data_IF_253889893935
#
_entry.id   IF_253889893935
#
_cell.length_a   1.000
_cell.length_b   1.000
_cell.length_c   1.000
_cell.angle_alpha   90.00
_cell.angle_beta   90.00
_cell.angle_gamma   90.00
#
_symmetry.space_group_name_H-M   'P 1'
#
loop_
_entity.id
_entity.type
_entity.pdbx_description
1 polymer ?
#
# COMPACT_ATOMS: atom_id res chain seq x y z
N UNK A 1 -54.69 53.00 -85.36
CA UNK A 1 -54.27 51.55 -85.56
C UNK A 1 -52.29 51.35 -86.27
N UNK A 2 -51.94 52.47 -86.98
CA UNK A 2 -50.68 52.71 -86.95
C UNK A 2 -49.44 52.89 -86.13
N UNK A 3 -49.92 53.46 -84.86
CA UNK A 3 -49.24 54.16 -83.30
C UNK A 3 -49.20 52.62 -82.96
N UNK A 4 -50.10 51.82 -82.71
CA UNK A 4 -49.90 50.51 -81.73
C UNK A 4 -48.98 49.67 -82.83
N UNK A 5 -49.19 49.29 -84.39
CA UNK A 5 -48.63 48.69 -84.81
C UNK A 5 -47.11 48.46 -84.81
N UNK A 6 -46.78 49.89 -85.10
CA UNK A 6 -45.00 50.32 -84.60
C UNK A 6 -44.53 50.32 -83.09
N UNK A 7 -45.16 50.21 -82.28
CA UNK A 7 -44.89 50.04 -81.01
C UNK A 7 -44.92 48.46 -80.55
N UNK A 8 -45.48 47.71 -81.24
CA UNK A 8 -45.91 46.15 -81.59
C UNK A 8 -44.65 45.86 -82.05
N UNK A 9 -44.34 46.13 -83.39
CA UNK A 9 -43.08 46.10 -83.87
C UNK A 9 -41.69 46.05 -83.53
N UNK A 10 -41.33 47.31 -82.49
CA UNK A 10 -40.44 47.51 -82.13
C UNK A 10 -39.93 46.85 -80.83
N UNK A 11 -41.58 46.37 -79.82
CA UNK A 11 -41.06 45.29 -79.00
C UNK A 11 -40.87 43.89 -79.31
N UNK A 12 -41.12 43.62 -81.29
CA UNK A 12 -40.74 42.41 -81.45
C UNK A 12 -39.53 42.34 -81.62
N UNK A 13 -38.24 43.36 -82.20
CA UNK A 13 -37.58 43.75 -82.69
C UNK A 13 -36.60 43.89 -81.47
N UNK A 14 -37.30 43.85 -80.00
CA UNK A 14 -36.63 44.50 -79.23
C UNK A 14 -35.93 43.14 -78.93
N UNK A 15 -36.90 42.09 -78.49
CA UNK A 15 -37.26 40.65 -78.06
C UNK A 15 -36.47 39.85 -78.79
N UNK A 16 -36.37 39.83 -80.51
CA UNK A 16 -35.70 39.16 -81.52
C UNK A 16 -34.11 39.42 -80.96
N UNK A 17 -33.87 40.80 -81.07
CA UNK A 17 -32.45 41.31 -80.77
C UNK A 17 -31.68 40.50 -79.05
N UNK A 18 -32.39 40.48 -78.11
CA UNK A 18 -32.17 39.93 -77.09
C UNK A 18 -32.26 38.81 -76.89
N UNK A 19 -32.95 38.11 -77.46
CA UNK A 19 -33.09 36.30 -77.38
C UNK A 19 -31.76 35.92 -78.22
N UNK A 20 -31.27 36.70 -79.20
CA UNK A 20 -30.00 36.33 -79.94
C UNK A 20 -29.00 36.31 -79.15
N UNK A 21 -28.77 37.01 -78.35
CA UNK A 21 -27.42 37.34 -77.78
C UNK A 21 -26.88 36.18 -76.39
N UNK A 22 -28.13 35.17 -75.78
CA UNK A 22 -28.34 34.91 -74.65
C UNK A 22 -27.63 33.00 -75.35
N UNK A 23 -28.07 32.72 -76.51
CA UNK A 23 -28.02 31.51 -77.01
C UNK A 23 -27.54 31.17 -78.15
N UNK A 24 -26.22 30.56 -78.07
CA UNK A 24 -25.18 29.29 -78.71
C UNK A 24 -23.59 29.93 -78.64
N UNK A 25 -23.11 29.05 -77.78
CA UNK A 25 -21.71 29.20 -77.73
C UNK A 25 -21.69 28.05 -78.96
N UNK A 26 -20.78 28.33 -80.33
CA UNK A 26 -20.72 27.38 -81.56
C UNK A 26 -20.64 26.50 -80.98
N UNK A 27 -21.64 25.49 -82.14
CA UNK A 27 -20.96 23.42 -81.70
C UNK A 27 -19.73 23.38 -81.44
N UNK A 28 -18.48 23.82 -82.07
CA UNK A 28 -17.67 23.75 -81.12
C UNK A 28 -16.82 24.02 -80.10
N UNK A 29 -17.33 24.88 -79.35
CA UNK A 29 -17.05 25.60 -78.41
C UNK A 29 -17.95 24.54 -76.94
N UNK A 30 -19.08 24.11 -77.50
CA UNK A 30 -19.73 23.22 -76.58
C UNK A 30 -19.06 21.83 -76.52
N UNK A 31 -18.07 21.09 -77.87
CA UNK A 31 -17.70 19.97 -78.07
C UNK A 31 -16.15 20.50 -77.14
N UNK A 32 -15.62 21.31 -77.27
CA UNK A 32 -14.49 21.69 -76.38
C UNK A 32 -14.95 21.52 -74.86
N UNK A 33 -16.04 22.23 -74.50
CA UNK A 33 -16.77 22.04 -73.10
C UNK A 33 -16.62 20.75 -72.73
N UNK A 34 -17.58 19.79 -73.45
CA UNK A 34 -17.98 18.70 -73.39
C UNK A 34 -16.05 17.89 -73.08
N UNK A 35 -15.36 17.98 -73.97
CA UNK A 35 -13.72 17.05 -73.90
C UNK A 35 -13.15 17.45 -72.78
N UNK A 36 -12.88 19.05 -72.08
CA UNK A 36 -12.53 19.31 -71.11
C UNK A 36 -13.20 18.55 -69.89
N UNK A 37 -14.68 18.27 -70.07
CA UNK A 37 -15.14 17.68 -68.56
C UNK A 37 -15.01 16.59 -68.64
N UNK A 38 -15.09 15.41 -69.78
CA UNK A 38 -15.19 14.13 -69.78
C UNK A 38 -13.00 13.77 -69.65
N UNK A 39 -12.61 15.07 -69.90
CA UNK A 39 -11.20 14.74 -69.36
C UNK A 39 -10.70 14.96 -68.31
N UNK A 40 -11.47 15.98 -67.40
CA UNK A 40 -11.56 16.09 -66.40
C UNK A 40 -12.19 15.14 -64.69
N UNK A 41 -13.00 14.52 -65.42
CA UNK A 41 -13.99 12.69 -65.29
C UNK A 41 -13.14 12.00 -65.37
N UNK A 42 -12.07 11.97 -66.20
CA UNK A 42 -11.10 10.11 -66.30
C UNK A 42 -9.90 10.32 -65.63
N UNK A 43 -9.62 11.92 -65.55
CA UNK A 43 -8.37 12.68 -64.59
C UNK A 43 -8.82 12.18 -62.84
N UNK A 44 -10.19 12.49 -62.53
CA UNK A 44 -10.59 11.94 -61.19
C UNK A 44 -10.66 10.41 -60.93
N UNK A 45 -11.21 10.34 -61.99
CA UNK A 45 -11.89 8.74 -61.77
C UNK A 45 -10.32 7.94 -61.47
N UNK A 46 -9.60 8.33 -62.40
CA UNK A 46 -7.74 7.76 -62.64
C UNK A 46 -6.89 8.26 -60.76
N UNK A 47 -7.41 9.23 -60.20
CA UNK A 47 -7.32 9.67 -59.39
C UNK A 47 -7.72 8.77 -57.92
N UNK A 48 -9.47 8.96 -58.11
CA UNK A 48 -9.77 7.90 -56.87
C UNK A 48 -9.04 6.30 -56.78
N UNK A 49 -8.81 5.56 -58.57
CA UNK A 49 -8.59 4.28 -58.24
C UNK A 49 -7.13 4.38 -58.27
N UNK A 50 -6.22 5.25 -57.99
CA UNK A 50 -5.49 5.29 -57.36
C UNK A 50 -5.24 5.25 -55.91
N UNK A 51 -5.97 6.22 -55.58
CA UNK A 51 -6.52 6.09 -53.85
C UNK A 51 -6.62 5.15 -53.51
N UNK A 52 -7.74 4.27 -54.21
CA UNK A 52 -8.32 3.37 -53.47
C UNK A 52 -7.25 2.39 -53.76
N UNK A 53 -6.38 1.94 -54.54
CA UNK A 53 -5.31 1.22 -54.44
C UNK A 53 -4.60 1.27 -53.28
N UNK A 54 -3.84 2.73 -53.56
CA UNK A 54 -3.28 2.84 -51.85
C UNK A 54 -3.77 2.60 -50.60
N UNK A 55 -5.09 2.72 -50.39
CA UNK A 55 -5.80 2.66 -49.18
C UNK A 55 -5.94 0.64 -48.93
N UNK A 56 -6.04 0.03 -50.14
CA UNK A 56 -5.70 -0.99 -50.69
C UNK A 56 -4.69 -1.78 -49.81
N UNK A 57 -3.52 -0.99 -50.08
CA UNK A 57 -2.11 -1.21 -49.79
C UNK A 57 -1.93 -1.18 -48.57
N UNK A 58 -2.35 -0.04 -47.89
CA UNK A 58 -2.09 0.71 -46.54
C UNK A 58 -2.75 -0.24 -45.37
N UNK A 59 -3.94 -1.23 -46.32
CA UNK A 59 -4.46 -1.78 -45.14
C UNK A 59 -4.15 -3.58 -45.15
N UNK A 60 -2.95 -3.20 -46.60
CA UNK A 60 -2.76 -4.56 -46.46
C UNK A 60 -1.15 -4.80 -45.05
N UNK A 61 -0.72 -3.69 -45.57
CA UNK A 61 0.89 -3.06 -44.83
C UNK A 61 0.41 -3.42 -42.88
N UNK A 62 -0.82 -2.54 -42.71
CA UNK A 62 -1.31 -2.75 -41.16
C UNK A 62 -1.31 -3.91 -40.44
N UNK A 63 -2.26 -4.79 -41.58
CA UNK A 63 -2.41 -6.48 -41.26
C UNK A 63 -1.29 -7.41 -40.77
N UNK A 64 -0.44 -7.12 -42.46
CA UNK A 64 1.11 -7.65 -42.08
C UNK A 64 2.01 -7.35 -40.98
N UNK A 65 1.58 -5.84 -40.51
CA UNK A 65 2.66 -5.27 -39.20
C UNK A 65 2.01 -5.86 -37.57
N UNK A 66 0.57 -5.88 -37.46
CA UNK A 66 -0.30 -6.24 -36.98
C UNK A 66 0.33 -7.97 -36.64
N UNK A 67 0.18 -9.00 -37.64
CA UNK A 67 0.61 -10.23 -37.66
C UNK A 67 2.25 -9.98 -36.98
N UNK A 68 3.08 -9.25 -37.82
CA UNK A 68 4.37 -9.43 -37.22
C UNK A 68 4.85 -9.14 -35.42
N UNK A 69 3.90 -7.63 -35.20
CA UNK A 69 3.78 -7.81 -33.51
C UNK A 69 3.20 -8.94 -32.78
N UNK A 70 2.20 -9.65 -33.48
CA UNK A 70 1.87 -10.85 -32.69
C UNK A 70 2.68 -11.72 -32.38
N UNK A 71 3.83 -11.96 -33.65
CA UNK A 71 4.74 -13.33 -33.74
C UNK A 71 5.65 -12.58 -32.64
N UNK A 72 6.01 -11.50 -32.72
CA UNK A 72 6.81 -11.09 -31.91
C UNK A 72 6.64 -10.84 -30.37
N UNK A 73 5.64 -10.53 -29.85
CA UNK A 73 5.11 -10.86 -28.78
C UNK A 73 4.87 -12.53 -28.35
N UNK A 74 4.47 -13.28 -28.79
CA UNK A 74 4.64 -14.63 -28.52
C UNK A 74 5.47 -15.64 -28.27
N UNK A 75 6.73 -14.84 -29.26
CA UNK A 75 8.27 -15.64 -29.14
C UNK A 75 8.92 -14.75 -27.67
N UNK A 76 8.34 -13.70 -27.16
CA UNK A 76 9.10 -12.96 -26.03
C UNK A 76 8.44 -13.90 -25.00
N UNK A 77 7.02 -14.08 -25.12
CA UNK A 77 6.06 -15.13 -24.46
C UNK A 77 7.16 -16.71 -24.18
N UNK A 78 6.99 -17.16 -25.34
CA UNK A 78 7.51 -18.86 -25.05
C UNK A 78 9.55 -18.35 -24.58
N UNK A 79 9.80 -17.42 -24.24
CA UNK A 79 10.92 -17.49 -24.47
C UNK A 79 11.16 -17.41 -22.24
N UNK A 80 9.93 -16.72 -21.96
CA UNK A 80 9.85 -16.72 -20.41
C UNK A 80 9.08 -18.02 -20.08
N UNK A 81 8.61 -18.67 -20.88
CA UNK A 81 7.88 -20.15 -21.13
C UNK A 81 6.62 -19.65 -20.19
N UNK A 82 5.72 -19.16 -21.14
CA UNK A 82 4.14 -18.25 -20.71
C UNK A 82 3.64 -18.39 -22.06
N UNK A 83 2.10 -18.14 -21.89
CA UNK A 83 1.29 -18.02 -22.55
C UNK A 83 0.92 -16.43 -22.63
N UNK A 84 -0.01 -15.90 -24.03
CA UNK A 84 -1.09 -14.86 -23.23
C UNK A 84 -2.07 -14.89 -22.06
N UNK A 85 -2.33 -15.84 -22.15
CA UNK A 85 -3.50 -16.02 -20.82
C UNK A 85 -2.12 -16.34 -19.11
N UNK A 86 -1.33 -16.76 -18.84
CA UNK A 86 -0.28 -16.75 -18.38
C UNK A 86 0.42 -15.51 -17.77
N UNK A 87 0.24 -14.31 -18.85
CA UNK A 87 0.88 -13.40 -18.82
C UNK A 87 -0.43 -11.96 -18.40
N UNK A 88 -1.58 -12.58 -18.31
CA UNK A 88 -2.77 -12.20 -18.16
C UNK A 88 -3.06 -12.63 -16.59
N UNK A 89 -2.64 -13.66 -16.51
CA UNK A 89 -2.56 -14.45 -15.06
C UNK A 89 -1.74 -13.41 -13.81
N UNK A 90 -0.61 -13.44 -14.37
CA UNK A 90 0.62 -12.96 -13.81
C UNK A 90 0.35 -11.17 -13.91
N UNK A 91 -0.08 -10.45 -14.42
CA UNK A 91 -0.64 -8.99 -14.50
C UNK A 91 -1.54 -8.82 -13.48
N UNK A 92 -2.95 -9.98 -13.12
CA UNK A 92 -3.51 -10.22 -12.06
C UNK A 92 -2.47 -10.23 -10.63
N UNK A 93 -2.44 -10.83 -10.39
CA UNK A 93 -1.10 -11.25 -9.94
C UNK A 93 -0.96 -9.83 -8.95
N UNK A 94 0.33 -9.46 -9.79
CA UNK A 94 0.64 -7.86 -9.46
C UNK A 94 -0.44 -7.11 -9.05
N UNK A 95 -0.95 -7.33 -9.95
CA UNK A 95 -2.29 -5.85 -9.64
C UNK A 95 -2.91 -6.01 -8.31
N UNK A 96 -3.16 -7.16 -7.94
CA UNK A 96 -3.66 -7.63 -6.69
C UNK A 96 -2.69 -7.46 -5.01
N UNK A 97 -1.31 -7.76 -5.56
CA UNK A 97 -0.53 -7.80 -4.49
C UNK A 97 -0.03 -6.16 -4.40
N UNK A 98 -0.24 -5.29 -5.68
CA UNK A 98 0.01 -3.64 -5.10
C UNK A 98 -1.00 -3.57 -4.49
N UNK A 99 -2.61 -3.74 -4.63
CA UNK A 99 -3.45 -3.33 -3.81
C UNK A 99 -3.63 -3.62 -2.56
N UNK A 100 -3.01 -4.78 -1.82
CA UNK A 100 -2.70 -5.35 -0.64
C UNK A 100 -1.64 -4.31 -0.26
N UNK A 101 -0.43 -4.13 -0.93
CA UNK A 101 0.72 -3.49 -0.30
C UNK A 101 0.39 -2.18 0.20
N UNK A 102 -0.92 -1.47 -0.57
CA UNK A 102 -1.05 -0.20 -0.34
C UNK A 102 -2.41 0.22 0.72
N UNK A 103 -2.98 -1.11 0.73
CA UNK A 103 -3.97 -1.20 1.84
C UNK A 103 -3.04 -1.09 3.42
N UNK A 104 -2.18 -2.66 3.62
CA UNK A 104 -1.14 -2.83 4.53
C UNK A 104 -0.33 -1.03 4.69
N UNK A 105 0.38 -0.60 3.68
CA UNK A 105 1.03 0.33 3.90
C UNK A 105 0.28 1.75 4.68
N UNK A 106 -1.01 1.72 4.52
CA UNK A 106 -1.98 2.87 5.51
C UNK A 106 -2.10 2.36 6.70
N UNK A 107 -1.61 1.11 7.26
CA UNK A 107 -2.55 0.59 8.57
C UNK A 107 -1.26 1.06 9.78
N UNK A 108 -1.51 1.99 10.77
CA UNK A 108 -1.07 1.91 12.07
C UNK A 108 0.07 0.51 12.39
N UNK A 109 0.94 0.92 13.29
CA UNK A 109 1.61 -0.32 13.76
C UNK A 109 1.16 -0.75 14.57
N UNK A 110 0.09 -0.74 15.70
CA UNK A 110 -0.81 -1.10 15.93
C UNK A 110 -2.03 -2.35 15.39
N UNK A 111 -2.55 -1.47 13.90
CA UNK A 111 -3.24 -2.86 13.19
C UNK A 111 -2.26 -3.44 12.29
N UNK A 112 -0.95 -3.10 12.37
CA UNK A 112 -0.23 -3.89 11.37
C UNK A 112 0.46 -5.23 12.39
N UNK A 113 0.73 -5.25 13.99
CA UNK A 113 0.86 -5.93 14.68
C UNK A 113 -0.55 -7.14 14.64
N UNK A 114 -1.67 -6.61 14.71
CA UNK A 114 -2.74 -7.67 14.54
C UNK A 114 -2.80 -8.13 12.84
N UNK A 115 -2.55 -7.50 12.52
CA UNK A 115 -2.53 -8.13 10.93
C UNK A 115 -1.22 -9.01 10.38
N UNK A 116 -0.04 -8.93 11.36
CA UNK A 116 1.02 -9.38 11.39
C UNK A 116 1.33 -10.63 10.13
N UNK A 117 0.38 -11.74 10.08
CA UNK A 117 0.08 -12.65 9.03
C UNK A 117 0.11 -12.43 7.90
N UNK A 118 -0.54 -11.57 7.54
CA UNK A 118 -0.58 -11.21 6.40
C UNK A 118 0.04 -10.44 5.91
N UNK A 119 1.01 -9.73 6.42
CA UNK A 119 1.96 -8.73 6.14
C UNK A 119 3.30 -9.74 6.15
N UNK A 120 3.23 -10.93 6.31
CA UNK A 120 4.38 -12.21 6.56
C UNK A 120 4.09 -13.17 4.90
N UNK A 121 2.56 -13.27 4.70
CA UNK A 121 2.18 -13.62 3.87
C UNK A 121 2.41 -12.68 2.28
N UNK A 122 2.55 -11.20 2.33
CA UNK A 122 2.74 -10.51 1.41
C UNK A 122 4.34 -10.26 1.49
N UNK A 123 4.50 -10.68 2.06
CA UNK A 123 6.21 -10.73 2.41
C UNK A 123 6.72 -12.01 0.51
N UNK A 124 6.00 -13.45 1.34
CA UNK A 124 6.32 -14.23 0.72
C UNK A 124 5.71 -14.57 -0.58
N UNK A 125 4.59 -13.59 -0.82
CA UNK A 125 3.51 -13.61 -2.19
C UNK A 125 4.68 -12.68 -3.07
N UNK A 126 5.64 -11.18 -2.49
CA UNK A 126 6.37 -10.78 -3.25
C UNK A 126 7.76 -11.87 -3.26
N UNK A 127 8.28 -12.12 -2.63
CA UNK A 127 9.36 -13.29 -3.20
C UNK A 127 9.24 -14.18 -4.15
N UNK A 128 7.38 -14.89 -4.11
CA UNK A 128 7.31 -15.82 -5.36
C UNK A 128 6.97 -14.85 -6.39
N UNK A 129 7.01 -13.48 -6.38
CA UNK A 129 6.62 -12.77 -7.81
C UNK A 129 7.95 -12.75 -8.68
N UNK A 130 8.70 -12.37 -7.54
CA UNK A 130 10.01 -11.96 -7.85
C UNK A 130 10.95 -13.24 -8.64
N UNK A 131 10.43 -14.46 -7.89
CA UNK A 131 11.38 -15.37 -8.69
C UNK A 131 10.62 -15.81 -9.77
N UNK A 132 9.45 -15.66 -10.41
CA UNK A 132 9.03 -15.96 -11.50
C UNK A 132 9.35 -15.61 -12.76
N UNK A 133 9.25 -16.16 -13.64
CA UNK A 133 10.56 -16.24 -15.02
C UNK A 133 9.86 -14.51 -15.77
N UNK A 134 8.17 -14.87 -15.42
CA UNK A 134 7.59 -13.87 -16.07
C UNK A 134 7.82 -12.46 -15.61
N UNK A 135 8.32 -11.95 -14.50
CA UNK A 135 8.76 -10.73 -14.11
C UNK A 135 10.07 -9.81 -14.78
N UNK A 136 10.80 -10.40 -15.31
CA UNK A 136 11.43 -10.56 -16.69
C UNK A 136 10.53 -9.42 -17.97
N UNK A 137 9.53 -10.03 -18.03
CA UNK A 137 8.83 -8.65 -19.26
C UNK A 137 8.92 -7.69 -18.58
N UNK A 138 9.26 -6.69 -19.60
CA UNK A 138 9.70 -5.48 -19.79
C UNK A 138 8.27 -4.53 -18.62
N UNK A 139 7.10 -5.26 -18.95
CA UNK A 139 5.97 -4.83 -18.29
C UNK A 139 5.89 -5.02 -16.81
N UNK A 140 6.54 -5.40 -16.42
CA UNK A 140 6.55 -5.55 -14.58
C UNK A 140 7.74 -5.73 -14.10
N UNK A 141 8.98 -5.53 -14.86
CA UNK A 141 10.21 -6.03 -14.15
C UNK A 141 10.61 -4.22 -13.19
N UNK A 142 10.06 -3.43 -13.29
CA UNK A 142 10.38 -1.61 -13.11
C UNK A 142 9.25 -2.24 -11.62
N UNK A 143 7.88 -2.32 -12.02
CA UNK A 143 6.94 -2.37 -11.06
C UNK A 143 6.86 -3.26 -10.49
N UNK A 144 7.69 -4.42 -10.28
CA UNK A 144 7.85 -5.62 -8.98
C UNK A 144 9.22 -5.17 -8.50
N UNK A 145 10.01 -5.19 -8.89
CA UNK A 145 11.45 -4.33 -8.22
C UNK A 145 10.86 -3.44 -7.52
N UNK A 146 10.32 -2.51 -7.72
CA UNK A 146 9.80 -0.81 -7.13
C UNK A 146 9.59 -1.43 -6.10
N UNK A 147 8.78 -2.86 -5.47
CA UNK A 147 7.80 -3.05 -4.70
C UNK A 147 8.93 -3.07 -3.30
N UNK A 148 9.82 -3.77 -3.74
CA UNK A 148 11.19 -4.38 -2.77
C UNK A 148 11.25 -3.83 -1.35
N UNK A 149 11.32 -1.91 -1.00
CA UNK A 149 11.68 -1.24 0.06
C UNK A 149 10.27 -1.21 0.34
N UNK A 150 8.89 -1.11 -0.17
CA UNK A 150 7.68 -0.81 0.70
C UNK A 150 7.78 -1.90 1.01
N UNK A 151 7.52 -3.50 1.08
CA UNK A 151 7.45 -4.72 1.59
C UNK A 151 8.65 -4.48 2.82
N UNK A 152 10.06 -4.35 2.29
CA UNK A 152 10.72 -5.06 3.16
C UNK A 152 10.75 -4.15 4.29
N UNK A 153 10.04 -2.92 4.23
CA UNK A 153 9.81 -1.55 5.73
C UNK A 153 8.78 -2.04 6.44
N UNK A 154 7.79 -2.87 5.72
CA UNK A 154 6.54 -3.44 6.51
C UNK A 154 6.69 -4.64 7.17
N UNK A 155 7.63 -5.31 6.63
CA UNK A 155 7.90 -6.69 7.71
C UNK A 155 8.60 -6.35 8.37
N UNK A 156 9.92 -5.71 8.54
CA UNK A 156 10.62 -5.08 9.50
C UNK A 156 10.07 -4.47 10.45
N UNK A 157 9.11 -3.77 10.13
CA UNK A 157 8.23 -3.11 11.42
C UNK A 157 7.52 -4.12 12.14
N UNK A 158 7.17 -5.28 11.25
CA UNK A 158 5.69 -5.84 11.66
C UNK A 158 6.82 -6.93 13.15
N UNK A 159 8.06 -7.61 12.25
CA UNK A 159 8.68 -7.92 12.96
C UNK A 159 9.20 -7.68 14.32
N UNK A 160 10.41 -6.06 14.22
CA UNK A 160 10.23 -5.11 15.25
C UNK A 160 8.86 -5.24 16.41
N UNK A 161 7.78 -4.91 16.24
CA UNK A 161 6.38 -5.06 16.79
C UNK A 161 6.37 -6.08 17.58
N UNK A 162 6.36 -7.66 16.74
CA UNK A 162 6.34 -8.70 17.56
C UNK A 162 7.20 -9.19 18.66
N UNK A 163 8.35 -8.89 18.53
CA UNK A 163 10.10 -9.31 19.38
C UNK A 163 9.19 -8.01 20.68
N UNK A 164 8.97 -7.11 20.73
CA UNK A 164 8.87 -5.95 21.61
C UNK A 164 7.30 -6.22 22.10
N UNK A 165 6.48 -6.69 21.77
CA UNK A 165 5.20 -7.09 22.13
C UNK A 165 5.59 -8.80 23.04
N UNK A 166 5.89 -9.52 22.03
CA UNK A 166 6.58 -11.12 22.93
C UNK A 166 7.15 -10.89 24.00
N UNK A 167 8.38 -10.15 23.92
CA UNK A 167 9.14 -9.72 25.06
C UNK A 167 8.22 -8.75 26.41
N UNK A 168 6.90 -8.28 25.87
CA UNK A 168 6.24 -7.57 27.30
C UNK A 168 5.35 -8.95 27.50
N UNK A 169 4.84 -10.01 26.75
CA UNK A 169 4.32 -10.94 27.13
C UNK A 169 5.27 -11.75 28.51
N UNK A 170 6.50 -12.17 27.85
CA UNK A 170 7.09 -13.34 28.32
C UNK A 170 7.55 -12.32 29.68
N UNK A 171 7.90 -11.38 29.49
CA UNK A 171 7.91 -10.39 31.09
C UNK A 171 6.59 -10.66 32.16
N UNK A 172 5.11 -10.28 31.45
CA UNK A 172 3.74 -10.42 31.61
C UNK A 172 3.76 -11.98 32.14
N UNK A 173 4.17 -12.74 32.20
CA UNK A 173 4.11 -14.51 31.60
C UNK A 173 4.65 -14.35 33.60
N UNK A 174 5.91 -14.39 33.07
CA UNK A 174 6.82 -14.27 34.39
C UNK A 174 6.92 -13.34 35.26
N UNK A 175 6.15 -12.50 35.66
CA UNK A 175 5.22 -11.52 36.19
C UNK A 175 4.07 -12.39 37.10
N UNK A 176 3.29 -13.40 36.56
CA UNK A 176 2.08 -13.57 36.84
C UNK A 176 2.73 -15.45 37.80
N UNK A 177 3.92 -15.96 37.83
CA UNK A 177 4.17 -16.82 38.59
C UNK A 177 4.72 -16.17 40.12
N UNK A 178 3.36 -16.12 40.58
CA UNK A 178 3.71 -15.94 41.93
C UNK A 178 4.76 -16.82 42.82
N UNK A 179 5.72 -16.31 42.84
CA UNK A 179 6.93 -17.06 43.93
C UNK A 179 6.41 -16.97 45.40
N UNK A 180 6.15 -17.98 46.56
CA UNK A 180 6.51 -17.88 47.18
C UNK A 180 7.30 -17.69 48.35
N UNK A 181 7.68 -16.82 49.70
CA UNK A 181 9.04 -17.26 50.41
C UNK A 181 8.65 -16.99 51.90
N UNK A 182 9.10 -18.55 52.40
CA UNK A 182 8.53 -18.79 53.83
C UNK A 182 9.65 -18.22 55.14
N UNK A 183 9.09 -16.96 55.47
CA UNK A 183 10.29 -16.14 56.35
C UNK A 183 10.68 -16.76 57.72
N UNK A 184 12.33 -17.02 57.67
CA UNK A 184 12.86 -17.30 58.56
C UNK A 184 13.04 -16.69 59.75
N UNK A 185 13.81 -17.05 60.90
CA UNK A 185 14.16 -17.01 61.82
C UNK A 185 15.08 -15.58 62.20
N UNK A 186 15.30 -14.31 62.94
CA UNK A 186 15.78 -13.36 62.75
C UNK A 186 17.16 -13.86 63.25
N UNK A 187 17.37 -14.61 64.02
CA UNK A 187 18.71 -15.47 65.02
C UNK A 187 19.48 -15.84 63.42
N UNK A 188 18.63 -16.66 63.29
CA UNK A 188 19.47 -17.48 61.71
C UNK A 188 19.67 -16.61 60.02
N UNK A 189 18.52 -16.00 59.91
CA UNK A 189 17.99 -15.42 58.20
C UNK A 189 18.35 -13.99 58.40
N UNK A 190 18.31 -13.51 59.63
CA UNK A 190 17.68 -11.80 59.73
C UNK A 190 16.69 -11.45 58.56
N UNK A 191 15.84 -12.20 58.69
CA UNK A 191 14.69 -12.31 57.65
C UNK A 191 13.86 -10.91 57.63
N UNK A 192 14.23 -9.92 57.64
CA UNK A 192 12.94 -8.57 57.40
C UNK A 192 12.74 -8.15 55.58
N UNK A 193 11.64 -7.77 55.68
CA UNK A 193 10.79 -7.11 54.19
C UNK A 193 12.12 -6.76 53.24
N UNK A 194 13.62 -5.86 53.84
CA UNK A 194 14.49 -5.50 53.26
C UNK A 194 15.56 -6.38 53.08
N UNK A 195 15.91 -7.22 53.95
CA UNK A 195 16.69 -8.67 53.81
C UNK A 195 16.22 -9.92 53.26
N UNK A 196 14.72 -9.55 52.78
CA UNK A 196 14.26 -10.79 51.78
C UNK A 196 14.68 -10.56 50.53
N UNK A 197 14.33 -9.32 50.40
CA UNK A 197 14.13 -8.32 49.04
C UNK A 197 16.21 -8.30 48.28
N UNK A 198 17.11 -8.34 49.42
CA UNK A 198 18.18 -8.19 49.06
C UNK A 198 18.80 -9.47 48.70
N UNK A 199 18.06 -10.67 48.84
CA UNK A 199 18.60 -11.60 48.72
C UNK A 199 18.83 -12.23 47.25
N UNK A 200 19.44 -12.48 46.93
CA UNK A 200 20.15 -12.54 45.43
C UNK A 200 19.29 -13.31 44.89
N UNK A 201 18.47 -14.63 45.45
CA UNK A 201 17.65 -15.41 44.46
C UNK A 201 15.91 -14.87 44.78
N UNK A 202 15.60 -13.88 45.46
CA UNK A 202 14.37 -12.98 45.08
C UNK A 202 15.15 -11.94 44.51
N UNK A 203 15.40 -10.95 44.67
CA UNK A 203 15.37 -9.28 43.63
C UNK A 203 16.94 -9.11 43.12
N UNK A 204 17.60 -9.46 44.63
CA UNK A 204 19.00 -8.88 44.55
C UNK A 204 18.85 -7.46 44.55
N UNK A 205 18.21 -6.69 45.11
CA UNK A 205 17.73 -5.62 45.39
C UNK A 205 16.99 -5.00 46.56
N UNK A 206 17.29 -4.66 47.50
CA UNK A 206 17.02 -4.17 49.17
C UNK A 206 15.79 -2.89 49.04
N UNK A 207 15.74 -2.30 47.51
CA UNK A 207 15.22 -1.48 47.84
C UNK A 207 13.58 -1.76 46.90
N UNK A 208 13.70 -2.89 46.77
CA UNK A 208 12.30 -3.47 46.18
C UNK A 208 11.90 -3.74 47.10
N UNK A 209 11.79 -4.25 48.44
CA UNK A 209 10.92 -4.19 49.78
C UNK A 209 9.38 -4.08 50.05
N UNK A 210 9.46 -2.78 49.48
CA UNK A 210 8.15 -2.32 49.51
C UNK A 210 7.02 -3.27 48.30
N UNK A 211 7.43 -3.71 47.42
CA UNK A 211 6.34 -4.90 46.77
C UNK A 211 6.46 -5.75 47.18
N UNK A 212 7.08 -6.62 48.27
CA UNK A 212 6.89 -7.31 49.48
C UNK A 212 5.66 -6.90 50.02
N UNK A 213 5.57 -6.01 51.03
CA UNK A 213 4.36 -5.50 51.42
C UNK A 213 3.25 -4.92 51.30
N UNK A 214 3.25 -4.25 49.79
CA UNK A 214 2.12 -3.97 49.03
C UNK A 214 1.58 -5.23 48.66
N UNK A 215 2.01 -6.12 48.13
CA UNK A 215 1.38 -7.59 48.03
C UNK A 215 1.01 -8.64 49.10
N UNK A 216 1.28 -8.05 50.16
CA UNK A 216 1.21 -9.12 51.14
C UNK A 216 0.30 -7.97 52.49
N UNK A 217 -0.24 -6.83 52.13
CA UNK A 217 -0.85 -6.10 52.80
C UNK A 217 -1.81 -6.94 53.91
N UNK A 218 -2.73 -7.85 53.08
CA UNK A 218 -3.50 -8.61 54.03
C UNK A 218 -3.04 -9.21 55.22
N UNK A 219 -1.74 -9.54 55.06
CA UNK A 219 -1.09 -10.39 56.54
C UNK A 219 -0.39 -9.26 56.59
N UNK A 220 0.33 -8.57 56.91
CA UNK A 220 1.30 -7.64 56.91
C UNK A 220 0.57 -6.04 56.66
N UNK A 221 0.69 -5.76 58.37
CA UNK A 221 0.34 -4.48 59.03
C UNK A 221 1.09 -3.29 59.11
N UNK A 222 2.32 -3.92 59.65
CA UNK A 222 3.75 -3.12 60.45
C UNK A 222 4.72 -3.72 59.35
N UNK A 223 5.41 -2.66 58.38
CA UNK A 223 6.17 -2.90 57.16
C UNK A 223 7.53 -3.60 58.25
N UNK A 224 7.67 -3.32 59.38
CA UNK A 224 8.80 -3.86 60.50
C UNK A 224 8.32 -4.77 61.29
N UNK A 225 7.41 -5.85 61.07
CA UNK A 225 7.15 -6.76 61.86
C UNK A 225 6.04 -7.72 61.16
N UNK A 226 7.26 -8.85 60.53
CA UNK A 226 6.85 -9.94 60.08
C UNK A 226 7.37 -10.98 60.75
N UNK A 227 6.50 -12.41 61.15
CA UNK A 227 7.18 -13.63 61.71
C UNK A 227 7.52 -14.74 61.35
N UNK A 228 8.51 -15.31 61.93
CA UNK A 228 9.09 -17.11 61.33
C UNK A 228 7.61 -18.08 60.40
N UNK A 229 8.14 -18.57 59.55
CA UNK A 229 6.81 -19.52 58.84
C UNK A 229 6.06 -18.80 58.29
N UNK A 230 5.54 -17.21 58.02
CA UNK A 230 4.77 -16.67 57.15
C UNK A 230 5.36 -17.11 55.61
N UNK A 231 4.26 -17.05 54.75
CA UNK A 231 4.49 -17.84 53.65
C UNK A 231 3.77 -16.35 52.85
N UNK A 232 5.02 -15.56 52.32
CA UNK A 232 4.57 -14.09 51.85
C UNK A 232 4.77 -14.58 50.22
N UNK A 233 3.66 -13.62 49.76
CA UNK A 233 3.75 -13.69 48.16
C UNK A 233 5.18 -12.49 47.98
N UNK A 234 5.79 -13.24 46.56
CA UNK A 234 6.88 -12.24 46.19
C UNK A 234 6.65 -11.96 44.66
N UNK A 235 6.27 -10.79 44.37
CA UNK A 235 5.91 -10.23 43.29
C UNK A 235 7.44 -10.94 42.21
N UNK A 236 7.33 -10.63 41.37
CA UNK A 236 8.36 -10.84 40.51
C UNK A 236 9.75 -9.01 40.47
N UNK A 237 10.47 -9.70 40.22
CA UNK A 237 11.54 -8.39 40.03
C UNK A 237 11.75 -7.40 39.03
N UNK A 238 10.56 -6.60 39.09
CA UNK A 238 10.58 -5.00 38.43
C UNK A 238 10.30 -4.16 38.90
N UNK A 239 10.26 -2.88 38.26
CA UNK A 239 10.06 -1.44 38.65
C UNK A 239 9.06 -1.46 39.73
N UNK A 240 8.89 -0.29 40.28
CA UNK A 240 7.97 0.23 41.89
C UNK A 240 6.91 0.98 41.15
N UNK A 241 6.11 0.01 41.18
CA UNK A 241 4.58 1.09 40.83
C UNK A 241 4.41 2.15 41.82
N UNK A 242 3.59 3.21 41.13
CA UNK A 242 2.90 4.31 41.75
C UNK A 242 2.55 4.22 43.84
N UNK A 243 1.97 3.27 43.45
CA UNK A 243 1.34 2.60 44.77
C UNK A 243 2.77 2.30 45.44
N UNK A 244 3.75 1.41 45.36
CA UNK A 244 4.58 0.75 45.87
C UNK A 244 5.78 2.07 46.56
N UNK A 245 6.18 2.77 45.62
CA UNK A 245 6.51 3.75 45.98
C UNK A 245 6.15 5.10 47.17
N UNK A 246 4.45 5.12 46.93
CA UNK A 246 4.26 6.26 48.04
C UNK A 246 3.81 5.58 49.21
N UNK A 247 4.17 3.54 49.30
CA UNK A 247 4.29 3.21 50.43
C UNK A 247 5.74 3.56 51.33
N UNK A 248 6.64 3.34 50.11
CA UNK A 248 8.16 3.19 50.17
C UNK A 248 7.97 4.93 50.95
N UNK A 249 7.81 6.15 50.56
CA UNK A 249 7.58 7.55 51.19
C UNK A 249 6.67 7.36 52.33
N UNK A 250 6.05 6.72 52.32
CA UNK A 250 5.04 6.75 53.97
C UNK A 250 6.01 6.35 55.00
N UNK A 251 6.78 5.38 55.13
CA UNK A 251 7.50 4.51 55.87
C UNK A 251 8.49 5.36 56.20
N UNK A 252 9.84 5.59 55.18
CA UNK A 252 10.02 6.75 55.44
C UNK A 252 10.03 7.89 56.07
N UNK A 253 9.43 8.27 55.91
CA UNK A 253 9.00 9.70 56.48
C UNK A 253 8.87 9.35 58.14
N UNK A 254 7.77 8.23 57.98
CA UNK A 254 7.57 7.79 59.84
C UNK A 254 8.30 7.46 60.77
N UNK A 255 9.52 7.16 59.83
CA UNK A 255 10.81 6.66 60.73
C UNK A 255 11.51 7.88 60.91
N UNK A 256 11.88 8.63 60.45
CA UNK A 256 12.14 10.27 60.31
C UNK A 256 11.05 10.88 61.39
N UNK A 257 10.26 10.94 61.47
CA UNK A 257 9.28 11.16 62.42
C UNK A 257 9.93 10.69 63.91
N UNK A 258 9.66 9.32 63.67
CA UNK A 258 10.33 8.87 64.93
C UNK A 258 11.67 8.92 65.98
N UNK A 259 12.65 8.97 64.97
CA UNK A 259 13.99 9.12 65.26
C UNK A 259 14.51 11.16 65.91
N UNK A 260 13.13 11.63 65.07
CA UNK A 260 13.07 13.24 65.43
C UNK A 260 12.44 12.67 67.07
N UNK A 261 11.32 12.58 67.06
CA UNK A 261 10.67 12.17 68.61
C UNK A 261 11.58 11.51 69.64
N UNK A 262 12.67 10.86 68.98
CA UNK A 262 13.09 9.56 70.31
C UNK A 262 14.41 10.25 70.45
N UNK A 263 15.25 11.38 69.73
CA UNK A 263 16.50 12.00 69.49
C UNK A 263 16.51 13.19 70.83
N UNK A 264 15.58 13.57 71.18
CA UNK A 264 14.73 14.79 72.22
C UNK A 264 14.77 14.07 73.86
N UNK A 265 14.83 13.13 74.39
CA UNK A 265 15.51 12.76 75.43
C UNK A 265 17.11 12.53 75.98
#
# INVERSE_FOLDING_TARGET
>A
MKKLLIILLTLVFVITGFAQEKVKMKYEDWQKEMASWTAKRDELRAKLDALNNEVNNLKRQLAEKDAQIKQTQDAIYALVGTTPEGVNEYRQKVADFERRLNELSRLSNEQLYERRAEVEKLYNDYQALKSDKRVALSEFYDKVLGFESQVNNLITTVRALVKTKEGQVVLAEALVKETTYTVGTWKKDRDCLWNIAKKPTIYDNPFLWPKIYVANRDKIKDPDLIYPGWVLKIPPKAELTKEEKRAANAYYRKKAEKQQAGGGM
#
